data_IF_490759612605
#
_entry.id   IF_490759612605
#
_cell.length_a   1.000
_cell.length_b   1.000
_cell.length_c   1.000
_cell.angle_alpha   90.00
_cell.angle_beta   90.00
_cell.angle_gamma   90.00
#
_symmetry.space_group_name_H-M   'P 1'
#
loop_
_entity.id
_entity.type
_entity.pdbx_description
1 polymer ?
#
# COMPACT_ATOMS: atom_id res chain seq x y z
N UNK A 1 19.02 46.04 19.89
CA UNK A 1 17.42 46.52 18.63
C UNK A 1 17.40 44.83 18.58
N UNK A 2 17.20 43.76 19.48
CA UNK A 2 16.85 42.25 19.85
C UNK A 2 15.81 42.08 20.39
N UNK A 3 14.80 42.77 20.81
CA UNK A 3 13.60 42.01 21.79
C UNK A 3 13.24 42.11 20.91
N UNK A 4 12.51 42.95 19.56
CA UNK A 4 11.69 43.02 18.61
C UNK A 4 11.67 41.72 17.93
N UNK A 5 12.35 40.84 17.56
CA UNK A 5 12.77 40.11 16.82
C UNK A 5 12.50 38.89 17.00
N UNK A 6 12.60 38.91 18.78
CA UNK A 6 12.27 37.40 19.42
C UNK A 6 10.72 36.97 19.75
N UNK A 7 10.17 38.42 19.81
CA UNK A 7 8.89 38.28 20.15
C UNK A 7 8.17 37.79 18.85
N UNK A 8 8.54 38.21 17.39
CA UNK A 8 7.77 37.74 16.27
C UNK A 8 7.98 36.95 15.95
N UNK A 9 9.55 36.22 15.84
CA UNK A 9 9.46 34.89 15.85
C UNK A 9 8.78 33.47 16.67
N UNK A 10 8.70 34.40 18.07
CA UNK A 10 8.03 33.22 19.31
C UNK A 10 6.27 33.62 18.58
N UNK A 11 5.82 34.96 18.45
CA UNK A 11 5.05 34.34 17.81
C UNK A 11 3.82 33.20 16.62
N UNK A 12 5.21 33.45 15.84
CA UNK A 12 4.72 32.89 14.57
C UNK A 12 4.63 31.48 14.94
N UNK A 13 6.09 30.76 16.01
CA UNK A 13 5.91 28.94 16.41
C UNK A 13 5.01 29.36 17.22
N UNK A 14 4.57 29.87 17.80
CA UNK A 14 2.66 29.17 18.60
C UNK A 14 2.16 29.59 18.11
N UNK A 15 1.40 30.18 16.86
CA UNK A 15 0.62 30.12 16.06
C UNK A 15 0.51 28.91 15.07
N UNK A 16 1.66 28.16 14.57
CA UNK A 16 2.20 26.85 14.62
C UNK A 16 1.88 25.82 14.88
N UNK A 17 1.48 25.48 16.26
CA UNK A 17 1.58 24.84 17.59
C UNK A 17 -0.22 24.47 17.41
N UNK A 18 -0.71 25.97 16.93
CA UNK A 18 -2.07 25.59 17.48
C UNK A 18 -3.61 24.89 16.58
N UNK A 19 -3.11 24.05 15.24
CA UNK A 19 -4.25 23.60 14.51
C UNK A 19 -3.59 22.18 13.94
N UNK A 20 -2.74 21.44 15.00
CA UNK A 20 -2.97 19.89 14.93
C UNK A 20 -3.78 18.78 15.72
N UNK A 21 -4.88 18.99 16.01
CA UNK A 21 -6.24 18.10 16.69
C UNK A 21 -7.15 18.09 15.48
N UNK A 22 -6.65 17.66 14.01
CA UNK A 22 -7.42 16.73 13.32
C UNK A 22 -6.96 15.50 14.24
N UNK A 23 -8.34 14.33 14.60
CA UNK A 23 -8.24 13.09 14.70
C UNK A 23 -7.51 12.52 13.84
N UNK A 24 -6.10 11.69 14.46
CA UNK A 24 -5.21 10.82 13.84
C UNK A 24 -6.20 10.40 12.75
N UNK A 25 -5.79 10.10 11.36
CA UNK A 25 -6.40 9.07 10.78
C UNK A 25 -5.86 7.99 10.92
N UNK A 26 -5.56 6.84 11.43
CA UNK A 26 -5.45 5.70 11.04
C UNK A 26 -4.35 5.13 10.06
N UNK A 27 -3.32 4.48 10.30
CA UNK A 27 -2.47 4.23 9.24
C UNK A 27 -1.44 2.95 9.88
N UNK A 28 -2.08 2.09 9.49
CA UNK A 28 -1.93 0.54 10.34
C UNK A 28 -0.35 0.06 9.99
N UNK A 29 -0.21 0.04 8.72
CA UNK A 29 1.31 -0.50 8.05
C UNK A 29 1.77 0.50 8.75
N UNK A 30 1.90 1.40 8.20
CA UNK A 30 3.01 2.67 8.39
C UNK A 30 3.76 3.20 7.46
N UNK A 31 2.71 3.40 6.03
CA UNK A 31 3.31 3.18 4.72
C UNK A 31 2.99 4.39 4.10
N UNK A 32 2.70 6.01 5.27
CA UNK A 32 2.61 7.06 4.98
C UNK A 32 0.83 6.73 4.33
N UNK A 33 0.11 6.21 3.95
CA UNK A 33 -0.76 6.18 3.35
C UNK A 33 -2.47 5.89 3.89
N UNK A 34 -2.66 6.55 4.61
CA UNK A 34 -3.84 6.29 5.32
C UNK A 34 -4.94 5.43 5.04
N UNK A 35 -5.04 4.59 6.16
CA UNK A 35 -6.05 3.05 6.24
C UNK A 35 -7.25 3.14 4.97
N UNK A 36 -7.99 4.56 5.19
CA UNK A 36 -8.77 4.76 4.10
C UNK A 36 -9.22 5.37 2.85
N UNK A 37 -7.52 5.12 2.32
CA UNK A 37 -7.17 5.53 0.97
C UNK A 37 -6.02 4.91 0.56
N UNK A 38 -5.80 3.49 1.57
CA UNK A 38 -4.81 2.57 1.32
C UNK A 38 -5.28 1.19 0.69
N UNK A 39 -5.15 0.66 -0.44
CA UNK A 39 -5.35 -0.98 -1.19
C UNK A 39 -5.05 -1.80 -0.37
N UNK A 40 -3.97 -1.98 0.30
CA UNK A 40 -3.15 -2.77 1.27
C UNK A 40 -2.97 -2.64 3.11
N UNK A 41 -4.03 -2.01 3.51
CA UNK A 41 -3.73 -1.66 5.11
C UNK A 41 -3.24 -2.34 6.20
N UNK A 42 -2.95 -4.06 5.96
CA UNK A 42 -1.95 -4.63 6.73
C UNK A 42 -0.64 -4.49 5.93
N UNK A 43 -0.28 -4.65 4.97
CA UNK A 43 1.06 -4.64 4.22
C UNK A 43 1.61 -3.27 3.42
N UNK A 44 2.74 -3.05 4.27
CA UNK A 44 3.13 -1.78 3.82
C UNK A 44 3.35 -1.80 1.88
N UNK A 45 3.25 -0.93 1.09
CA UNK A 45 3.26 -0.42 -0.31
C UNK A 45 3.04 1.09 -0.68
N UNK A 46 3.01 1.65 0.39
CA UNK A 46 3.31 3.43 -0.32
C UNK A 46 4.54 3.94 -1.28
N UNK A 47 4.72 5.16 -0.76
CA UNK A 47 5.30 5.96 -1.80
C UNK A 47 6.58 5.61 -1.84
N UNK A 48 7.37 4.97 -0.34
CA UNK A 48 8.56 4.80 -0.99
C UNK A 48 9.17 2.78 -1.03
N UNK A 49 8.20 2.72 -1.63
CA UNK A 49 7.86 1.02 -2.07
C UNK A 49 7.30 1.07 -3.54
N UNK A 50 6.40 0.81 -3.39
CA UNK A 50 5.11 0.34 -4.85
C UNK A 50 4.60 1.16 -5.02
N UNK A 51 4.26 2.39 -4.75
CA UNK A 51 3.21 3.43 -4.61
C UNK A 51 1.79 3.03 -5.14
N UNK A 52 1.25 2.18 -4.28
CA UNK A 52 0.31 1.43 -3.83
C UNK A 52 -0.43 0.98 -6.02
N UNK A 53 0.81 -0.12 -5.94
CA UNK A 53 0.68 -0.88 -7.07
C UNK A 53 -0.90 -1.58 -7.29
N UNK A 54 -1.51 -1.48 -8.15
CA UNK A 54 -2.81 -2.10 -8.03
C UNK A 54 -2.87 -2.38 -9.66
N UNK A 55 -2.72 -3.61 -10.29
CA UNK A 55 -1.83 -3.24 -11.96
C UNK A 55 -3.54 -4.01 -12.51
N UNK A 56 -4.37 -4.62 -11.85
CA UNK A 56 -5.49 -4.68 -12.74
C UNK A 56 -6.88 -4.34 -12.09
N UNK A 57 -6.66 -2.94 -11.09
CA UNK A 57 -7.73 -2.01 -10.80
C UNK A 57 -9.06 -2.75 -10.10
N UNK A 58 -8.63 -3.53 -9.44
CA UNK A 58 -9.67 -4.27 -8.41
C UNK A 58 -10.09 -3.36 -7.44
N UNK A 59 -9.06 -2.63 -7.08
CA UNK A 59 -9.18 -1.75 -5.36
C UNK A 59 -8.15 -2.72 -4.44
N UNK A 60 -7.30 -3.53 -4.90
CA UNK A 60 -6.41 -4.29 -4.13
C UNK A 60 -5.18 -3.94 -4.59
N UNK A 61 -3.94 -3.59 -3.81
CA UNK A 61 -2.64 -3.72 -4.07
C UNK A 61 -2.22 -5.00 -4.69
N UNK A 62 -0.99 -4.90 -5.59
CA UNK A 62 -0.36 -6.52 -6.00
C UNK A 62 0.14 -7.07 -4.93
N UNK A 63 0.69 -6.36 -3.89
CA UNK A 63 1.19 -7.41 -2.77
C UNK A 63 0.63 -7.97 -1.94
N UNK A 64 -0.86 -7.57 -1.65
CA UNK A 64 -2.25 -8.00 -0.57
C UNK A 64 -2.82 -8.85 -1.53
N UNK A 65 -3.01 -8.64 -2.92
CA UNK A 65 -3.96 -9.52 -3.85
C UNK A 65 -3.57 -11.25 -4.95
N UNK A 66 -3.72 -11.93 -4.31
CA UNK A 66 -2.56 -13.11 -4.70
C UNK A 66 -3.93 -14.01 -5.57
N UNK A 67 -5.37 -12.98 -5.37
CA UNK A 67 -6.32 -13.51 -5.94
C UNK A 67 -6.83 -12.88 -7.58
N UNK A 68 -5.31 -14.13 -8.69
CA UNK A 68 -5.29 -13.23 -10.20
C UNK A 68 -6.37 -13.52 -11.06
N UNK A 69 -7.70 -14.50 -10.23
CA UNK A 69 -8.26 -14.90 -11.21
C UNK A 69 -10.23 -14.50 -10.67
N UNK A 70 -9.75 -13.97 -9.71
CA UNK A 70 -10.52 -12.69 -8.80
C UNK A 70 -12.29 -13.95 -8.68
N UNK A 71 -11.68 -14.65 -8.14
CA UNK A 71 -12.51 -15.79 -7.41
C UNK A 71 -13.02 -15.80 -5.89
N UNK A 72 -12.08 -14.57 -5.17
CA UNK A 72 -11.85 -14.40 -3.99
C UNK A 72 -11.42 -14.98 -2.60
N UNK A 73 -10.53 -16.51 -3.21
CA UNK A 73 -9.01 -16.90 -2.68
C UNK A 73 -8.09 -17.44 -3.32
N UNK A 74 -7.24 -16.91 -2.69
CA UNK A 74 -5.84 -17.29 -3.21
C UNK A 74 -5.47 -19.11 -3.21
N UNK A 75 -5.53 -19.41 -4.55
CA UNK A 75 -5.39 -21.11 -4.60
C UNK A 75 -4.79 -21.77 -6.07
N UNK A 76 -5.49 -23.11 -6.04
CA UNK A 76 -4.37 -23.47 -6.99
C UNK A 76 -4.96 -22.72 -8.44
N UNK A 77 -6.09 -22.36 -8.32
CA UNK A 77 -5.99 -21.82 -10.34
C UNK A 77 -5.29 -20.53 -9.93
N UNK A 78 -4.73 -20.22 -9.12
CA UNK A 78 -4.08 -18.54 -8.80
C UNK A 78 -2.53 -18.67 -9.26
N UNK A 79 -2.41 -20.04 -8.94
CA UNK A 79 -0.94 -20.19 -9.43
C UNK A 79 -0.87 -20.68 -10.67
N UNK A 80 -1.46 -21.48 -11.42
CA UNK A 80 -1.93 -21.29 -12.69
C UNK A 80 -1.64 -20.41 -13.57
N UNK A 81 -2.28 -19.10 -12.98
CA UNK A 81 -2.50 -17.60 -13.39
C UNK A 81 -0.52 -17.16 -13.68
N UNK A 82 -0.37 -17.23 -12.23
CA UNK A 82 1.12 -16.97 -11.81
C UNK A 82 2.29 -17.54 -12.61
N UNK A 83 2.22 -18.86 -13.00
CA UNK A 83 3.12 -19.62 -13.94
C UNK A 83 3.42 -19.13 -15.07
N UNK A 84 2.08 -18.41 -15.75
CA UNK A 84 1.57 -18.12 -16.86
C UNK A 84 1.89 -16.37 -16.91
N UNK A 85 2.51 -16.05 -16.52
CA UNK A 85 2.85 -14.51 -15.90
C UNK A 85 4.18 -14.76 -15.48
N UNK A 86 5.06 -15.61 -15.82
CA UNK A 86 6.15 -15.27 -15.36
C UNK A 86 7.35 -14.81 -16.02
N UNK A 87 8.18 -13.90 -15.65
CA UNK A 87 8.83 -13.16 -16.89
C UNK A 87 8.20 -11.77 -17.07
N UNK A 88 6.88 -11.81 -17.00
CA UNK A 88 5.89 -10.33 -17.60
C UNK A 88 6.14 -9.37 -16.88
N UNK A 89 6.42 -8.17 -17.24
CA UNK A 89 6.65 -7.00 -16.66
C UNK A 89 4.79 -6.34 -16.56
N UNK A 90 4.42 -5.73 -15.52
CA UNK A 90 3.14 -4.35 -14.69
C UNK A 90 2.31 -5.63 -14.87
N UNK A 91 2.14 -6.54 -14.66
CA UNK A 91 0.94 -7.84 -13.73
C UNK A 91 0.61 -7.29 -12.82
N UNK A 92 -0.28 -7.93 -12.17
CA UNK A 92 -1.06 -8.31 -11.25
C UNK A 92 0.06 -9.16 -9.99
N UNK A 93 0.43 -10.11 -11.30
CA UNK A 93 1.78 -11.02 -10.34
C UNK A 93 2.62 -10.33 -10.48
N UNK A 94 3.28 -9.39 -10.36
CA UNK A 94 4.37 -8.68 -9.65
C UNK A 94 4.06 -7.92 -8.37
N UNK A 95 4.02 -8.95 -7.80
CA UNK A 95 3.70 -8.34 -6.07
C UNK A 95 5.03 -7.56 -5.34
N UNK A 96 6.17 -7.72 -5.67
CA UNK A 96 6.75 -6.96 -4.78
C UNK A 96 7.25 -5.63 -5.88
N UNK A 97 7.31 -5.40 -7.19
CA UNK A 97 6.72 -4.17 -7.57
C UNK A 97 8.08 -3.84 -8.14
N UNK A 98 9.10 -4.95 -8.38
CA UNK A 98 10.49 -4.68 -8.88
C UNK A 98 10.29 -4.10 -10.77
N UNK A 99 9.33 -4.98 -10.90
CA UNK A 99 8.90 -4.48 -12.69
C UNK A 99 8.81 -5.91 -13.51
N UNK A 100 9.02 -6.74 -12.53
CA UNK A 100 9.06 -8.52 -13.55
C UNK A 100 8.39 -9.96 -12.55
N UNK A 101 7.38 -10.44 -12.77
CA UNK A 101 7.60 -11.09 -12.82
C UNK A 101 8.31 -12.61 -12.38
N UNK A 102 8.90 -13.00 -10.59
CA UNK A 102 10.11 -13.00 -10.68
C UNK A 102 10.04 -14.73 -9.65
N UNK A 103 11.07 -15.20 -9.27
CA UNK A 103 11.28 -16.07 -8.36
C UNK A 103 10.68 -14.66 -6.38
N UNK A 104 11.08 -13.77 -6.98
CA UNK A 104 10.36 -13.21 -5.61
C UNK A 104 9.36 -12.84 -5.21
N UNK A 105 8.84 -12.98 -6.04
CA UNK A 105 7.17 -12.85 -6.22
C UNK A 105 6.60 -14.06 -5.50
N UNK A 106 6.77 -14.76 -5.98
CA UNK A 106 6.54 -16.59 -5.84
C UNK A 106 6.47 -16.47 -4.07
N UNK A 107 7.64 -15.77 -3.52
CA UNK A 107 7.76 -15.59 -2.18
C UNK A 107 5.88 -15.33 -1.63
N UNK A 108 5.96 -13.65 -1.76
CA UNK A 108 4.63 -13.59 -1.91
C UNK A 108 3.45 -14.21 -2.03
N UNK A 109 3.38 -14.67 -3.27
CA UNK A 109 2.42 -15.08 -3.67
C UNK A 109 1.87 -16.72 -2.61
N UNK A 110 2.96 -17.24 -2.00
CA UNK A 110 2.73 -18.27 -1.45
C UNK A 110 2.30 -18.28 0.12
N UNK A 111 3.07 -16.64 0.61
CA UNK A 111 2.26 -15.84 1.61
C UNK A 111 0.93 -15.60 1.52
N UNK A 112 0.37 -15.49 0.93
CA UNK A 112 -1.08 -15.31 0.40
C UNK A 112 -1.85 -16.85 0.32
N UNK A 113 -1.56 -17.44 -0.13
CA UNK A 113 -2.55 -18.90 -0.12
C UNK A 113 -2.86 -19.55 0.86
N UNK A 114 -4.17 -19.27 0.41
CA UNK A 114 -5.42 -19.51 1.05
C UNK A 114 -6.34 -18.86 2.24
N UNK A 115 -5.77 -16.92 1.61
CA UNK A 115 -6.41 -15.49 2.15
C UNK A 115 -7.05 -15.62 0.88
N UNK A 116 -8.31 -14.36 1.65
CA UNK A 116 -9.14 -13.52 0.17
C UNK A 116 -7.76 -12.52 -0.08
N UNK A 117 -8.33 -11.51 -1.32
CA UNK A 117 -7.73 -10.34 -1.50
C UNK A 117 -7.73 -9.38 -0.40
N UNK A 118 -6.62 -8.85 -0.39
CA UNK A 118 -6.49 -7.30 0.81
C UNK A 118 -6.23 -7.79 2.07
N UNK A 119 -6.60 -6.98 3.07
CA UNK A 119 -7.78 -6.11 3.28
C UNK A 119 -6.88 -4.74 2.33
N UNK A 120 -7.79 -3.95 1.28
CA UNK A 120 -7.49 -2.77 1.58
C UNK A 120 -8.99 -1.52 2.25
N UNK A 121 -8.71 0.15 1.38
CA UNK A 121 -9.77 0.63 2.01
C UNK A 121 -11.22 -0.40 1.40
N UNK A 122 -11.96 -0.31 2.43
CA UNK A 122 -13.33 -0.33 2.19
C UNK A 122 -14.05 0.03 1.10
N UNK A 123 -14.33 -1.28 0.10
CA UNK A 123 -14.87 -0.78 -1.23
C UNK A 123 -16.00 0.08 -1.17
N UNK A 124 -16.32 1.30 -1.43
CA UNK A 124 -17.49 2.07 -1.13
C UNK A 124 -18.31 1.59 -2.46
#
# INVERSE_FOLDING_TARGET
>A
MNIKLILFTGLIAASLAFVANAGSIDDTDTDLIPDVFDNCSLVANGPAGQDQLDADADGFGNICDGDLDQDGVVAGSDFAAFVALFGAAGSAADFDGDGVVAGSDFAAFVALFGSAPGPGATAI
#
